data_IF_281150044131
#
_entry.id   IF_281150044131
#
_cell.length_a   1.000
_cell.length_b   1.000
_cell.length_c   1.000
_cell.angle_alpha   90.00
_cell.angle_beta   90.00
_cell.angle_gamma   90.00
#
_symmetry.space_group_name_H-M   'P 1'
#
loop_
_entity.id
_entity.type
_entity.pdbx_description
1 polymer ?
#
# COMPACT_ATOMS: atom_id res chain seq x y z
N UNK A 1 -8.05 9.68 -30.58
CA UNK A 1 -8.12 8.13 -30.31
C UNK A 1 -8.78 8.04 -29.01
N UNK A 2 -9.82 7.03 -29.05
CA UNK A 2 -10.28 6.51 -26.98
C UNK A 2 -9.37 5.28 -27.19
N UNK A 3 -8.49 5.61 -25.92
CA UNK A 3 -7.68 4.23 -25.72
C UNK A 3 -8.28 3.90 -23.98
N UNK A 4 -8.40 2.27 -23.59
CA UNK A 4 -8.53 1.73 -22.57
C UNK A 4 -7.08 1.41 -22.22
N UNK A 5 -6.61 1.84 -21.04
CA UNK A 5 -5.78 0.80 -20.62
C UNK A 5 -6.49 -0.03 -19.03
N UNK A 6 -6.31 -0.88 -19.20
CA UNK A 6 -7.02 -2.03 -18.18
C UNK A 6 -5.63 -3.13 -17.86
N UNK A 7 -5.93 -3.57 -16.41
CA UNK A 7 -5.51 -4.27 -15.84
C UNK A 7 -4.62 -4.00 -14.56
N UNK A 8 -2.98 -4.36 -14.54
CA UNK A 8 -2.25 -3.80 -13.54
C UNK A 8 -1.91 -2.65 -14.31
N UNK A 9 -2.16 -1.97 -13.48
CA UNK A 9 -2.40 -0.20 -13.83
C UNK A 9 -1.55 0.66 -12.98
N UNK A 10 -1.14 0.13 -12.12
CA UNK A 10 -0.16 0.92 -11.06
C UNK A 10 0.68 1.53 -11.20
N UNK A 11 1.11 1.29 -12.36
CA UNK A 11 2.84 1.64 -12.79
C UNK A 11 2.50 2.70 -13.75
N UNK A 12 1.54 3.34 -14.02
CA UNK A 12 0.71 4.00 -14.87
C UNK A 12 0.78 5.76 -14.11
N UNK A 13 1.53 6.31 -14.18
CA UNK A 13 1.95 7.80 -13.88
C UNK A 13 0.85 8.80 -14.83
N UNK A 14 0.60 10.24 -14.68
CA UNK A 14 0.02 11.31 -15.31
C UNK A 14 1.10 11.30 -16.20
N UNK A 15 2.48 11.04 -16.30
CA UNK A 15 3.62 11.39 -17.54
C UNK A 15 3.51 10.45 -18.79
N UNK A 16 3.43 9.60 -17.77
CA UNK A 16 3.31 8.03 -18.65
C UNK A 16 2.07 8.79 -20.17
N UNK A 17 1.03 8.61 -19.43
CA UNK A 17 -0.20 9.10 -20.45
C UNK A 17 0.13 9.89 -21.32
N UNK A 18 0.63 11.50 -20.48
CA UNK A 18 0.94 12.31 -21.37
C UNK A 18 2.16 11.89 -22.70
N UNK A 19 2.80 10.96 -22.32
CA UNK A 19 3.82 10.50 -23.29
C UNK A 19 3.34 9.45 -24.12
N UNK A 20 2.80 8.39 -23.48
CA UNK A 20 2.20 7.64 -24.50
C UNK A 20 0.93 7.77 -25.01
N UNK A 21 -0.31 8.72 -24.96
CA UNK A 21 -0.82 9.14 -25.45
C UNK A 21 -1.64 10.56 -25.50
N UNK A 22 -0.67 11.17 -26.22
CA UNK A 22 -0.88 12.98 -25.64
C UNK A 22 -2.14 13.39 -26.31
N UNK A 23 -2.72 13.23 -27.33
CA UNK A 23 -3.79 13.37 -27.82
C UNK A 23 -5.38 12.63 -27.97
N UNK A 24 -5.11 11.36 -26.88
CA UNK A 24 -6.37 10.55 -26.85
C UNK A 24 -7.34 11.30 -25.22
N UNK A 25 -8.34 10.41 -25.18
CA UNK A 25 -9.31 10.19 -24.50
C UNK A 25 -8.61 8.35 -23.75
N UNK A 26 -8.14 9.08 -22.66
CA UNK A 26 -7.86 8.22 -21.83
C UNK A 26 -8.68 7.12 -20.84
N UNK A 27 -9.01 6.23 -20.78
CA UNK A 27 -9.68 5.49 -19.53
C UNK A 27 -8.78 4.36 -19.24
N UNK A 28 -8.62 4.64 -17.87
CA UNK A 28 -8.04 3.84 -17.21
C UNK A 28 -9.03 2.70 -16.44
N UNK A 29 -8.80 1.45 -16.54
CA UNK A 29 -9.33 0.77 -15.35
C UNK A 29 -8.79 -0.21 -14.50
N UNK A 30 -8.14 -0.01 -13.44
CA UNK A 30 -7.35 -1.18 -12.92
C UNK A 30 -7.24 -0.77 -11.23
N UNK A 31 -6.01 -1.19 -10.61
CA UNK A 31 -5.33 -0.75 -9.34
C UNK A 31 -4.76 0.75 -10.01
N UNK A 32 -4.97 1.94 -10.51
CA UNK A 32 -4.29 3.18 -10.81
C UNK A 32 -4.14 3.75 -9.40
N UNK A 33 -2.98 4.82 -9.13
CA UNK A 33 -3.17 5.51 -8.30
C UNK A 33 -3.26 6.75 -8.86
N UNK A 34 -3.76 7.16 -10.09
CA UNK A 34 -4.43 8.41 -10.72
C UNK A 34 -5.73 8.89 -10.43
N UNK A 35 -5.84 9.81 -10.40
CA UNK A 35 -7.49 10.67 -10.45
C UNK A 35 -8.02 11.18 -11.33
N UNK A 36 -9.25 11.11 -11.98
CA UNK A 36 -9.98 10.81 -12.57
C UNK A 36 -10.03 12.52 -12.88
N UNK A 37 -9.12 13.08 -13.83
CA UNK A 37 -9.24 14.63 -14.63
C UNK A 37 -10.37 14.72 -15.89
N UNK A 38 -11.59 15.56 -15.97
CA UNK A 38 -12.52 15.46 -16.81
C UNK A 38 -11.86 16.25 -17.99
N UNK A 39 -10.96 17.42 -17.56
CA UNK A 39 -10.29 18.48 -18.41
C UNK A 39 -9.46 17.76 -19.06
N UNK A 40 -8.18 16.64 -18.72
CA UNK A 40 -7.68 16.25 -19.56
C UNK A 40 -7.64 14.80 -20.29
N UNK A 41 -9.34 14.79 -20.52
CA UNK A 41 -9.95 13.38 -20.90
C UNK A 41 -9.17 12.39 -20.18
N UNK A 42 -9.31 12.05 -19.07
CA UNK A 42 -8.60 10.97 -18.36
C UNK A 42 -9.46 10.43 -17.45
N UNK A 43 -9.78 9.27 -17.82
CA UNK A 43 -11.37 8.54 -16.99
C UNK A 43 -10.43 7.52 -16.08
N UNK A 44 -10.14 7.22 -14.83
CA UNK A 44 -10.01 6.70 -13.78
C UNK A 44 -10.94 6.26 -12.99
N UNK A 45 -11.04 4.58 -13.34
CA UNK A 45 -12.12 3.77 -12.17
C UNK A 45 -11.49 2.50 -12.23
N UNK A 46 -11.49 1.42 -10.76
CA UNK A 46 -11.51 0.30 -10.26
C UNK A 46 -12.23 -0.45 -11.71
N UNK A 47 -11.90 -1.78 -11.49
CA UNK A 47 -11.75 -2.89 -12.15
C UNK A 47 -13.19 -3.14 -11.98
N UNK A 48 -14.57 -3.09 -12.73
CA UNK A 48 -15.31 -3.89 -12.22
C UNK A 48 -15.75 -4.47 -11.69
N UNK A 49 -16.60 -5.41 -10.66
CA UNK A 49 -17.03 -6.37 -9.72
C UNK A 49 -18.26 -7.28 -11.29
N UNK A 50 -19.08 -6.41 -11.66
CA UNK A 50 -20.32 -7.12 -12.26
C UNK A 50 -19.88 -6.54 -13.62
N UNK A 51 -20.29 -8.13 -14.54
CA UNK A 51 -20.55 -7.89 -15.59
C UNK A 51 -21.02 -7.04 -16.67
N UNK A 52 -22.27 -6.22 -15.76
CA UNK A 52 -23.06 -5.27 -16.34
C UNK A 52 -22.44 -4.07 -16.48
N UNK A 53 -21.56 -3.73 -15.49
CA UNK A 53 -20.62 -2.56 -15.69
C UNK A 53 -19.70 -2.28 -16.46
N UNK A 54 -19.24 -3.44 -16.75
CA UNK A 54 -17.95 -3.76 -17.62
C UNK A 54 -18.78 -3.68 -19.38
N UNK A 55 -19.67 -4.22 -19.27
CA UNK A 55 -20.64 -4.02 -20.83
C UNK A 55 -21.39 -2.18 -20.58
N UNK A 56 -21.55 -2.15 -19.82
CA UNK A 56 -22.35 -0.60 -19.80
C UNK A 56 -21.07 0.25 -20.61
N UNK A 57 -19.65 0.17 -19.67
CA UNK A 57 -18.25 0.93 -20.20
C UNK A 57 -18.01 0.22 -21.88
N UNK A 58 -17.66 -0.88 -22.08
CA UNK A 58 -17.77 -0.79 -23.72
C UNK A 58 -19.24 -0.40 -24.43
N UNK A 59 -20.23 -0.09 -24.48
CA UNK A 59 -21.38 0.11 -25.02
C UNK A 59 -21.06 1.79 -25.11
N UNK A 60 -20.40 2.54 -23.64
CA UNK A 60 -20.85 3.91 -23.94
C UNK A 60 -19.74 4.27 -24.37
N UNK A 61 -18.16 4.15 -24.62
CA UNK A 61 -17.25 4.62 -24.81
C UNK A 61 -16.30 3.38 -26.36
N UNK A 62 -16.73 3.58 -27.20
CA UNK A 62 -16.26 2.92 -28.62
C UNK A 62 -14.38 3.24 -28.58
N UNK A 63 -14.25 2.24 -27.95
CA UNK A 63 -12.69 1.90 -27.79
C UNK A 63 -11.87 1.72 -29.18
N UNK A 64 -10.79 2.54 -29.44
CA UNK A 64 -10.11 2.20 -30.48
C UNK A 64 -8.74 1.32 -30.77
N UNK A 65 -8.12 1.78 -29.18
CA UNK A 65 -7.26 0.78 -28.57
C UNK A 65 -7.31 0.12 -27.03
N UNK A 66 -6.80 -0.54 -26.78
CA UNK A 66 -7.06 -1.01 -25.60
C UNK A 66 -5.63 -1.97 -25.39
N UNK A 67 -4.86 -1.56 -24.02
CA UNK A 67 -4.01 -2.14 -24.09
C UNK A 67 -3.82 -2.62 -22.20
N UNK A 68 -3.73 -3.97 -22.40
CA UNK A 68 -3.99 -4.53 -21.48
C UNK A 68 -2.64 -4.84 -20.28
N UNK A 69 -2.58 -4.44 -19.48
CA UNK A 69 -1.29 -4.64 -18.58
C UNK A 69 -1.70 -5.99 -17.54
N UNK A 70 -1.20 -6.91 -17.92
CA UNK A 70 -0.71 -7.84 -17.41
C UNK A 70 -0.12 -8.21 -15.97
N UNK A 71 -0.69 -8.95 -15.26
CA UNK A 71 0.08 -9.36 -13.79
C UNK A 71 1.63 -10.09 -13.79
N UNK A 72 2.11 -10.64 -15.04
CA UNK A 72 3.00 -11.09 -15.33
C UNK A 72 4.07 -9.80 -15.57
N UNK A 73 3.66 -8.49 -15.46
CA UNK A 73 4.66 -7.33 -16.37
C UNK A 73 5.03 -7.16 -14.44
N UNK A 74 4.81 -7.58 -12.91
CA UNK A 74 5.42 -7.22 -11.87
C UNK A 74 5.92 -8.40 -11.36
N UNK A 75 7.18 -7.99 -11.11
CA UNK A 75 8.22 -8.86 -10.56
C UNK A 75 7.94 -9.61 -9.16
N UNK A 76 7.13 -10.72 -9.16
CA UNK A 76 7.54 -11.47 -8.39
C UNK A 76 5.11 -11.12 -7.56
N UNK A 77 4.75 -10.50 -9.20
CA UNK A 77 3.79 -10.51 -8.90
C UNK A 77 2.33 -12.08 -8.90
N UNK A 78 1.24 -11.33 -8.06
CA UNK A 78 0.44 -12.38 -8.32
C UNK A 78 0.06 -13.04 -9.34
N UNK A 79 -0.29 -14.04 -9.54
CA UNK A 79 -0.80 -14.99 -11.06
C UNK A 79 -2.39 -15.12 -10.80
N UNK A 80 -3.10 -14.52 -9.43
CA UNK A 80 -4.40 -14.95 -9.14
C UNK A 80 -5.36 -14.42 -10.00
N UNK A 81 -6.31 -15.06 -10.32
CA UNK A 81 -7.32 -14.25 -11.57
C UNK A 81 -7.06 -13.98 -12.85
N UNK A 82 -5.93 -13.34 -13.17
CA UNK A 82 -5.85 -12.91 -14.10
C UNK A 82 -5.80 -13.73 -15.34
N UNK A 83 -6.09 -15.06 -15.62
CA UNK A 83 -6.45 -15.54 -17.21
C UNK A 83 -8.05 -15.55 -17.18
N UNK A 84 -8.47 -15.32 -16.25
CA UNK A 84 -10.35 -14.95 -16.07
C UNK A 84 -10.61 -13.52 -16.20
N UNK A 85 -9.84 -12.55 -15.61
CA UNK A 85 -10.30 -11.32 -16.27
C UNK A 85 -9.67 -10.95 -17.50
N UNK A 86 -8.68 -11.27 -18.06
CA UNK A 86 -8.15 -11.36 -19.36
C UNK A 86 -9.23 -11.84 -20.44
N UNK A 87 -9.54 -12.59 -20.32
CA UNK A 87 -10.93 -13.28 -21.50
C UNK A 87 -12.40 -12.79 -21.01
N UNK A 88 -12.62 -12.42 -19.60
CA UNK A 88 -13.62 -11.46 -19.58
C UNK A 88 -13.62 -9.88 -20.52
N UNK A 89 -12.00 -9.41 -20.42
CA UNK A 89 -11.91 -8.29 -21.00
C UNK A 89 -11.83 -8.48 -22.47
N UNK A 90 -11.37 -9.14 -22.97
CA UNK A 90 -11.12 -9.97 -24.33
C UNK A 90 -12.95 -10.19 -25.07
N UNK A 91 -13.65 -10.68 -24.42
CA UNK A 91 -15.08 -10.82 -24.43
C UNK A 91 -16.03 -9.44 -24.66
N UNK A 92 -15.38 -8.81 -24.50
CA UNK A 92 -16.42 -7.57 -24.75
C UNK A 92 -15.66 -6.61 -26.01
N UNK A 93 -14.09 -6.85 -26.61
CA UNK A 93 -13.89 -6.17 -27.23
C UNK A 93 -14.48 -6.95 -28.65
N UNK A 94 -14.81 -7.56 -28.75
CA UNK A 94 -15.53 -8.35 -29.77
C UNK A 94 -16.72 -7.71 -30.37
N UNK A 95 -17.07 -6.81 -29.31
CA UNK A 95 -18.18 -6.38 -29.49
C UNK A 95 -17.63 -4.45 -30.56
N UNK A 96 -16.43 -4.37 -30.31
CA UNK A 96 -16.21 -3.03 -30.91
C UNK A 96 -15.62 -3.36 -32.41
N UNK A 97 -15.90 -2.98 -33.91
CA UNK A 97 -15.92 -3.00 -34.94
C UNK A 97 -14.53 -2.97 -34.79
N UNK A 98 -13.28 -2.12 -34.62
CA UNK A 98 -12.46 -1.63 -34.90
C UNK A 98 -11.05 -1.20 -34.20
N UNK A 99 -11.60 -2.50 -32.97
CA UNK A 99 -10.61 -2.14 -31.84
C UNK A 99 -9.69 -2.92 -31.80
N UNK A 100 -7.67 -2.16 -31.40
CA UNK A 100 -6.99 -2.84 -31.66
C UNK A 100 -6.33 -3.05 -30.07
N UNK A 101 -6.25 -4.55 -29.89
CA UNK A 101 -5.41 -4.93 -28.47
C UNK A 101 -3.61 -4.61 -28.35
N UNK A 102 -3.06 -4.66 -27.68
CA UNK A 102 -2.18 -4.80 -27.09
C UNK A 102 -1.83 -5.42 -26.08
N UNK A 103 -1.72 -6.75 -25.63
CA UNK A 103 -1.19 -7.48 -24.31
C UNK A 103 -0.20 -7.33 -24.42
N UNK A 104 0.33 -6.20 -22.84
CA UNK A 104 1.71 -6.63 -22.39
C UNK A 104 2.02 -7.59 -21.31
N UNK A 105 3.13 -8.41 -21.19
CA UNK A 105 3.22 -9.52 -20.70
C UNK A 105 4.80 -9.80 -20.17
N UNK A 106 5.69 -10.38 -19.38
CA UNK A 106 6.48 -10.57 -18.31
C UNK A 106 7.80 -11.42 -19.45
N UNK A 107 8.95 -11.14 -19.27
CA UNK A 107 9.67 -12.18 -20.04
C UNK A 107 9.48 -13.40 -19.70
N UNK A 108 8.78 -14.03 -19.15
CA UNK A 108 9.07 -15.41 -18.40
C UNK A 108 8.33 -16.34 -19.81
N UNK A 109 7.69 -16.28 -20.73
CA UNK A 109 7.19 -16.70 -21.75
C UNK A 109 8.18 -16.82 -22.74
N UNK A 110 9.81 -15.87 -22.32
CA UNK A 110 10.87 -16.78 -23.39
C UNK A 110 11.69 -17.28 -22.83
N UNK A 111 11.20 -17.89 -21.11
CA UNK A 111 12.69 -18.57 -20.65
C UNK A 111 12.70 -19.90 -21.05
N UNK A 112 13.58 -20.47 -21.24
CA UNK A 112 13.45 -22.25 -21.44
C UNK A 112 12.71 -22.75 -20.38
N UNK A 113 12.92 -23.04 -18.83
CA UNK A 113 12.63 -23.97 -17.88
C UNK A 113 10.76 -23.53 -17.96
N UNK A 114 10.13 -25.06 -17.75
CA UNK A 114 9.04 -24.64 -18.00
C UNK A 114 8.51 -24.93 -16.66
N UNK A 115 8.16 -23.88 -15.93
CA UNK A 115 7.56 -24.08 -14.91
C UNK A 115 5.84 -23.76 -15.05
N UNK A 116 5.46 -23.28 -13.33
CA UNK A 116 4.22 -23.41 -13.41
C UNK A 116 3.59 -21.79 -13.87
N UNK A 117 4.86 -21.22 -13.73
CA UNK A 117 4.62 -19.54 -14.15
C UNK A 117 5.06 -19.21 -15.74
N UNK A 118 5.82 -20.00 -16.30
CA UNK A 118 5.87 -19.43 -17.86
C UNK A 118 4.78 -20.18 -18.51
N UNK A 119 3.97 -21.50 -17.79
CA UNK A 119 2.76 -22.05 -18.54
C UNK A 119 1.59 -20.81 -18.36
N UNK A 120 1.60 -20.38 -17.18
CA UNK A 120 0.53 -19.12 -17.13
C UNK A 120 0.58 -18.13 -17.76
N UNK A 121 1.72 -17.67 -17.81
CA UNK A 121 2.00 -16.51 -19.11
C UNK A 121 1.80 -17.02 -20.52
N UNK A 122 2.06 -18.03 -21.17
CA UNK A 122 2.04 -18.58 -22.58
C UNK A 122 0.83 -19.12 -22.56
N UNK A 123 0.11 -19.57 -21.96
CA UNK A 123 -1.46 -19.79 -21.69
C UNK A 123 -2.26 -18.71 -21.97
N UNK A 124 -1.63 -17.36 -21.44
CA UNK A 124 -2.29 -16.13 -21.19
C UNK A 124 -2.38 -15.51 -22.82
N UNK A 125 -0.90 -15.32 -23.37
CA UNK A 125 -0.64 -14.60 -24.80
C UNK A 125 -1.51 -16.18 -25.77
N UNK A 126 -1.46 -17.27 -25.11
CA UNK A 126 -2.30 -18.10 -26.59
C UNK A 126 -3.87 -17.99 -26.27
N UNK A 127 -4.17 -17.61 -25.54
CA UNK A 127 -5.92 -17.08 -25.12
C UNK A 127 -6.04 -15.39 -25.92
N UNK A 128 -4.87 -15.04 -26.14
CA UNK A 128 -4.86 -13.21 -26.88
C UNK A 128 -4.74 -13.85 -28.37
N UNK A 129 -4.01 -15.04 -28.69
CA UNK A 129 -4.05 -14.84 -30.05
C UNK A 129 -5.52 -15.82 -30.59
N UNK A 130 -6.01 -16.23 -29.65
CA UNK A 130 -7.32 -17.30 -29.76
C UNK A 130 -8.27 -16.17 -30.17
N UNK A 131 -8.54 -15.70 -29.15
CA UNK A 131 -9.51 -14.67 -29.55
C UNK A 131 -9.61 -13.32 -30.80
N UNK A 132 -8.53 -12.73 -31.02
CA UNK A 132 -7.91 -12.25 -32.05
C UNK A 132 -8.11 -13.17 -33.10
N UNK A 133 -8.08 -13.96 -33.61
CA UNK A 133 -7.90 -15.11 -34.58
C UNK A 133 -9.50 -15.34 -34.89
N UNK A 134 -10.23 -15.77 -33.79
CA UNK A 134 -11.85 -16.29 -34.13
C UNK A 134 -12.37 -14.41 -34.42
N UNK A 135 -12.13 -13.51 -33.91
CA UNK A 135 -13.10 -12.23 -33.63
C UNK A 135 -12.37 -11.58 -34.99
N UNK A 136 -11.56 -11.48 -35.41
CA UNK A 136 -10.78 -10.96 -36.24
C UNK A 136 -10.46 -9.83 -35.43
N UNK A 137 -10.13 -9.61 -34.51
CA UNK A 137 -9.31 -8.46 -33.59
C UNK A 137 -7.88 -8.39 -33.96
N UNK A 138 -7.40 -7.17 -34.60
CA UNK A 138 -5.68 -7.77 -34.54
C UNK A 138 -5.17 -7.31 -33.14
N UNK A 139 -4.34 -8.15 -32.74
CA UNK A 139 -3.65 -8.37 -31.09
C UNK A 139 -2.40 -8.32 -31.73
N UNK A 140 -1.85 -7.21 -31.12
CA UNK A 140 -0.22 -7.14 -30.11
C UNK A 140 0.61 -7.93 -29.40
N UNK A 141 1.02 -8.86 -28.56
CA UNK A 141 1.83 -9.56 -27.81
C UNK A 141 3.25 -8.85 -27.45
N UNK A 142 3.26 -8.25 -26.58
CA UNK A 142 4.31 -7.51 -26.52
C UNK A 142 5.17 -8.01 -24.75
N UNK A 143 6.43 -8.60 -24.85
CA UNK A 143 7.00 -9.18 -24.25
C UNK A 143 7.74 -8.42 -23.33
N UNK A 144 7.80 -7.48 -22.08
CA UNK A 144 8.49 -6.47 -21.85
C UNK A 144 8.77 -7.30 -20.56
N UNK A 145 10.18 -6.53 -20.31
CA UNK A 145 11.46 -6.64 -18.67
C UNK A 145 10.16 -6.09 -17.42
N UNK A 146 10.64 -6.54 -16.24
CA UNK A 146 9.10 -6.57 -15.14
C UNK A 146 9.29 -4.70 -14.80
N UNK A 147 8.25 -4.21 -15.34
CA UNK A 147 8.41 -3.08 -14.55
C UNK A 147 8.78 -2.24 -12.89
N UNK A 148 8.95 -1.47 -12.90
CA UNK A 148 9.24 -1.30 -11.35
C UNK A 148 8.87 0.42 -11.11
N UNK A 149 8.88 0.73 -9.62
CA UNK A 149 7.95 1.55 -9.21
C UNK A 149 8.44 2.37 -7.99
N UNK A 150 8.80 3.48 -7.09
CA UNK A 150 8.66 3.59 -5.87
C UNK A 150 7.17 3.85 -5.10
N UNK A 151 6.19 3.98 -6.08
CA UNK A 151 4.93 4.61 -5.42
C UNK A 151 4.17 3.21 -5.04
N UNK A 152 4.17 2.20 -6.20
CA UNK A 152 3.13 1.19 -6.51
C UNK A 152 3.20 0.31 -5.81
N UNK A 153 2.59 0.19 -4.49
CA UNK A 153 2.41 -0.99 -3.34
C UNK A 153 2.72 -2.28 -3.59
N UNK A 154 2.08 -2.44 -4.82
CA UNK A 154 2.18 -4.08 -5.04
C UNK A 154 3.79 -4.30 -6.06
N UNK A 155 5.11 -3.45 -6.45
CA UNK A 155 6.09 -3.44 -6.77
C UNK A 155 7.12 -3.66 -5.97
N UNK A 156 7.76 -4.99 -6.53
CA UNK A 156 9.09 -5.19 -5.95
C UNK A 156 9.76 -4.03 -5.32
N UNK A 157 10.37 -3.13 -5.88
CA UNK A 157 10.73 -1.90 -5.24
C UNK A 157 10.51 -1.14 -4.28
N UNK A 158 8.89 -1.43 -4.23
CA UNK A 158 8.20 0.06 -3.68
C UNK A 158 8.24 -1.71 -1.74
N UNK A 159 8.23 -2.82 -1.78
CA UNK A 159 7.96 -3.71 -0.25
C UNK A 159 9.72 -3.39 -0.25
N UNK A 160 10.66 -3.60 -0.99
CA UNK A 160 11.79 -3.72 -0.60
C UNK A 160 12.28 -2.12 0.16
N UNK A 161 11.83 -0.92 -0.22
CA UNK A 161 12.65 0.25 0.66
C UNK A 161 11.32 0.24 1.52
N UNK A 162 10.29 -0.56 1.77
CA UNK A 162 9.69 -0.87 3.05
C UNK A 162 10.28 -1.81 3.86
N UNK A 163 10.70 -2.29 3.62
CA UNK A 163 11.75 -3.36 4.69
C UNK A 163 13.20 -2.92 5.11
N UNK A 164 13.82 -2.27 4.35
CA UNK A 164 15.17 -0.67 4.43
C UNK A 164 14.73 0.02 5.62
N UNK A 165 13.28 0.90 4.97
CA UNK A 165 12.80 1.90 6.60
C UNK A 165 12.46 0.87 7.71
N UNK A 166 11.91 0.12 7.92
CA UNK A 166 11.55 -0.75 9.44
C UNK A 166 12.96 -1.08 9.59
N UNK A 167 13.82 -1.87 8.92
CA UNK A 167 14.86 -2.39 9.51
C UNK A 167 14.84 -3.92 9.48
N UNK A 168 14.13 -4.08 8.39
CA UNK A 168 13.54 -5.85 8.49
C UNK A 168 14.89 -6.08 7.14
N UNK A 169 15.25 -7.79 7.04
CA UNK A 169 16.16 -7.83 6.30
C UNK A 169 15.42 -8.00 4.17
N UNK A 170 16.47 -7.74 4.00
CA UNK A 170 15.69 -7.57 2.30
C UNK A 170 16.14 -8.81 1.88
N UNK A 171 14.74 -9.79 1.18
CA UNK A 171 15.23 -11.33 0.57
C UNK A 171 15.45 -10.95 -1.30
N UNK A 172 16.57 -11.46 -1.41
CA UNK A 172 16.53 -11.60 -2.56
C UNK A 172 16.35 -12.95 -2.88
N UNK A 173 15.63 -13.33 -4.24
CA UNK A 173 15.34 -14.62 -4.02
C UNK A 173 16.11 -15.37 -5.36
N UNK A 174 16.79 -14.16 -6.17
CA UNK A 174 17.31 -14.35 -7.53
C UNK A 174 18.67 -14.56 -7.16
N UNK A 175 19.73 -15.72 -7.95
CA UNK A 175 21.00 -15.54 -7.59
C UNK A 175 21.96 -14.18 -7.91
N UNK A 176 22.43 -13.77 -7.28
CA UNK A 176 23.90 -12.68 -7.37
C UNK A 176 24.06 -12.27 -8.99
N UNK A 177 24.59 -13.67 -9.64
CA UNK A 177 24.88 -13.30 -11.08
C UNK A 177 23.77 -13.64 -11.89
N UNK A 178 22.28 -13.12 -11.20
CA UNK A 178 21.43 -13.55 -12.45
C UNK A 178 21.22 -11.91 -13.15
N UNK A 179 21.00 -11.50 -14.29
CA UNK A 179 20.79 -10.53 -15.34
C UNK A 179 19.66 -9.93 -14.28
N UNK A 180 19.41 -8.54 -14.02
CA UNK A 180 18.25 -7.29 -13.79
C UNK A 180 17.62 -7.45 -14.97
N UNK A 181 16.22 -7.75 -15.33
CA UNK A 181 15.57 -7.60 -16.51
C UNK A 181 14.17 -6.79 -16.12
N UNK A 182 14.15 -5.40 -15.74
CA UNK A 182 13.54 -4.18 -15.56
C UNK A 182 13.58 -2.90 -16.15
N UNK A 183 12.26 -2.52 -16.96
CA UNK A 183 12.05 -1.39 -17.70
C UNK A 183 11.40 -0.24 -17.17
N UNK A 184 12.24 0.86 -17.09
CA UNK A 184 11.34 2.11 -16.92
C UNK A 184 9.86 2.36 -17.38
N UNK A 185 8.86 2.43 -16.88
CA UNK A 185 7.16 2.79 -17.23
C UNK A 185 7.82 4.07 -18.72
N UNK A 186 8.40 5.21 -18.32
CA UNK A 186 8.47 5.73 -19.23
C UNK A 186 9.02 5.66 -20.45
N UNK A 187 10.02 4.61 -20.65
CA UNK A 187 10.33 3.98 -21.44
C UNK A 187 9.31 3.25 -22.43
N UNK A 188 8.54 2.15 -21.67
CA UNK A 188 7.46 2.00 -22.23
C UNK A 188 6.30 2.25 -22.80
N UNK A 189 6.27 3.91 -21.84
CA UNK A 189 5.26 4.87 -22.66
C UNK A 189 5.52 5.57 -23.98
N UNK A 190 6.89 5.80 -24.54
CA UNK A 190 7.51 5.87 -25.45
C UNK A 190 7.38 4.94 -27.02
N UNK A 191 7.24 3.81 -26.48
CA UNK A 191 7.59 2.39 -27.21
C UNK A 191 5.58 2.63 -27.49
N UNK A 192 4.36 2.72 -26.65
CA UNK A 192 3.34 2.64 -26.68
C UNK A 192 2.97 4.00 -27.69
N UNK A 193 3.39 5.07 -27.40
CA UNK A 193 3.02 5.83 -28.65
C UNK A 193 3.94 5.33 -30.23
N UNK A 194 4.78 5.27 -30.01
CA UNK A 194 5.12 4.60 -31.55
C UNK A 194 4.49 3.72 -32.18
N UNK A 195 4.31 2.80 -31.28
CA UNK A 195 3.38 1.36 -31.37
C UNK A 195 1.75 1.97 -32.05
N UNK A 196 1.26 2.52 -31.53
CA UNK A 196 0.29 3.43 -32.08
C UNK A 196 0.23 4.21 -33.00
N UNK A 197 1.01 4.97 -32.99
CA UNK A 197 1.46 5.57 -34.26
C UNK A 197 1.65 4.85 -35.79
N UNK A 198 2.19 4.25 -35.48
CA UNK A 198 2.71 3.36 -36.56
C UNK A 198 2.20 1.78 -36.47
N UNK A 199 0.78 1.45 -36.57
CA UNK A 199 0.31 0.68 -35.97
C UNK A 199 0.70 -0.51 -37.36
N UNK A 200 1.25 -1.96 -37.08
CA UNK A 200 1.99 -2.91 -38.33
C UNK A 200 0.92 -4.22 -37.54
N UNK A 201 0.62 -4.61 -38.78
CA UNK A 201 0.03 -6.21 -38.74
C UNK A 201 0.55 -7.63 -38.83
N UNK A 202 2.31 -7.27 -39.42
CA UNK A 202 2.55 -8.59 -39.83
C UNK A 202 3.15 -9.11 -38.86
N UNK A 203 3.45 -8.32 -37.52
CA UNK A 203 4.05 -8.23 -36.26
C UNK A 203 3.36 -8.52 -35.11
N UNK A 204 2.89 -9.91 -35.07
CA UNK A 204 2.04 -10.01 -33.92
C UNK A 204 2.86 -9.98 -32.48
N UNK A 205 4.32 -11.17 -32.82
CA UNK A 205 4.80 -10.81 -31.10
C UNK A 205 5.86 -10.12 -31.34
N UNK A 206 6.25 -9.16 -30.05
CA UNK A 206 7.16 -8.07 -30.36
C UNK A 206 7.99 -8.51 -28.39
N UNK A 207 9.34 -8.37 -28.72
CA UNK A 207 10.06 -8.52 -27.56
C UNK A 207 10.69 -7.17 -27.22
N UNK A 208 10.72 -7.08 -26.36
CA UNK A 208 11.64 -5.61 -25.88
C UNK A 208 12.97 -6.09 -25.26
N UNK A 209 13.91 -5.34 -25.71
CA UNK A 209 15.00 -5.79 -25.50
C UNK A 209 15.50 -5.25 -23.93
N UNK A 210 16.52 -6.21 -22.90
CA UNK A 210 16.94 -5.81 -22.46
C UNK A 210 18.85 -5.36 -22.47
N UNK A 211 18.53 -3.82 -22.76
CA UNK A 211 20.15 -3.51 -23.01
C UNK A 211 21.16 -3.65 -21.96
N UNK A 212 20.59 -3.29 -20.68
CA UNK A 212 21.68 -3.07 -19.62
C UNK A 212 21.73 -4.10 -19.05
N UNK A 213 23.22 -4.67 -19.08
CA UNK A 213 23.96 -5.98 -18.59
C UNK A 213 24.08 -6.11 -17.11
N UNK A 214 23.74 -4.50 -16.13
CA UNK A 214 23.47 -5.16 -14.22
C UNK A 214 22.79 -6.81 -13.73
N UNK A 215 23.47 -6.57 -12.94
CA UNK A 215 23.16 -8.20 -12.24
C UNK A 215 22.27 -7.80 -11.08
N UNK A 216 21.78 -8.85 -10.32
CA UNK A 216 20.97 -9.02 -8.78
C UNK A 216 22.70 -7.91 -7.69
N UNK A 217 23.66 -8.89 -8.17
CA UNK A 217 24.86 -8.30 -6.98
C UNK A 217 25.47 -6.69 -7.07
N UNK A 218 25.02 -6.06 -8.16
CA UNK A 218 25.03 -4.86 -8.32
C UNK A 218 23.87 -3.97 -7.60
N UNK A 219 22.87 -5.07 -7.47
CA UNK A 219 21.43 -3.87 -7.01
C UNK A 219 22.03 -4.00 -5.36
N UNK A 220 22.16 -4.89 -5.09
CA UNK A 220 23.06 -5.35 -3.56
C UNK A 220 23.85 -4.44 -3.55
N UNK A 221 24.74 -4.00 -3.91
CA UNK A 221 25.31 -2.66 -3.92
C UNK A 221 24.55 -1.53 -3.33
N UNK A 222 23.64 -1.22 -4.90
CA UNK A 222 22.88 -0.11 -4.54
C UNK A 222 21.89 0.38 -3.34
N UNK A 223 21.87 -1.05 -2.73
CA UNK A 223 20.94 -0.98 -1.23
C UNK A 223 21.52 -0.62 -0.25
N UNK A 224 22.97 -1.36 -0.44
CA UNK A 224 23.60 -0.75 0.60
C UNK A 224 24.23 0.13 0.58
N UNK A 225 24.41 1.35 -0.38
CA UNK A 225 24.96 2.68 -1.18
C UNK A 225 23.60 3.90 0.04
N UNK A 226 22.50 3.50 -0.45
CA UNK A 226 21.29 3.61 0.69
C UNK A 226 20.88 3.59 2.09
N UNK A 227 21.51 2.27 2.61
CA UNK A 227 21.57 2.22 4.09
C UNK A 227 22.58 1.00 4.64
N UNK A 228 24.17 1.30 4.75
CA UNK A 228 24.83 0.77 4.81
C UNK A 228 24.75 -0.70 5.90
N UNK A 229 23.67 -0.46 6.54
CA UNK A 229 23.28 -1.39 8.17
C UNK A 229 22.20 -2.51 7.29
N UNK A 230 21.38 -2.63 6.48
CA UNK A 230 20.61 -3.10 5.86
C UNK A 230 21.32 -4.97 5.46
N UNK A 231 20.49 -5.63 6.01
CA UNK A 231 20.44 -6.76 6.11
C UNK A 231 20.35 -7.45 4.81
N UNK A 232 20.82 -8.23 3.75
CA UNK A 232 20.49 -8.43 2.55
C UNK A 232 20.61 -10.16 2.76
N UNK A 233 19.36 -11.03 2.41
CA UNK A 233 19.26 -12.43 2.71
C UNK A 233 19.18 -12.61 0.79
N UNK A 234 20.57 -13.32 0.51
CA UNK A 234 20.27 -13.78 -0.75
C UNK A 234 19.99 -15.36 -0.96
N UNK A 235 18.45 -15.73 -1.14
CA UNK A 235 18.03 -17.09 -1.15
C UNK A 235 18.61 -18.09 -2.79
N UNK A 236 18.54 -17.55 -3.76
CA UNK A 236 18.78 -17.47 -4.90
C UNK A 236 20.54 -18.68 -5.21
N UNK A 237 20.74 -19.51 -5.05
CA UNK A 237 21.88 -20.25 -5.75
C UNK A 237 22.09 -20.63 -6.64
N UNK A 238 21.39 -20.28 -8.01
CA UNK A 238 21.02 -20.84 -9.59
C UNK A 238 20.29 -20.22 -10.50
N UNK A 239 21.38 -19.32 -11.22
CA UNK A 239 20.69 -18.42 -12.47
C UNK A 239 19.64 -19.48 -13.04
N UNK A 240 18.40 -18.94 -13.47
CA UNK A 240 17.46 -19.66 -14.84
C UNK A 240 18.36 -18.92 -15.87
N UNK A 241 17.85 -20.40 -16.98
CA UNK A 241 18.57 -19.63 -18.04
C UNK A 241 17.43 -18.94 -18.65
N UNK A 242 17.40 -18.29 -19.65
CA UNK A 242 16.97 -17.54 -20.08
C UNK A 242 17.26 -17.21 -21.76
N UNK A 243 15.94 -17.27 -22.66
CA UNK A 243 16.15 -17.31 -23.65
C UNK A 243 16.43 -15.92 -24.41
N UNK A 244 17.70 -15.46 -25.26
CA UNK A 244 17.85 -13.98 -25.60
C UNK A 244 16.60 -13.70 -26.46
N UNK A 245 15.74 -12.42 -26.04
CA UNK A 245 14.85 -11.74 -27.23
C UNK A 245 15.04 -11.72 -28.12
N UNK A 246 14.54 -12.20 -29.74
CA UNK A 246 14.29 -11.87 -31.01
C UNK A 246 14.12 -10.39 -30.76
N UNK A 247 14.67 -9.07 -30.48
CA UNK A 247 14.35 -7.86 -30.69
C UNK A 247 14.27 -6.65 -31.69
N UNK A 248 14.96 -7.67 -32.83
CA UNK A 248 14.98 -6.71 -34.44
C UNK A 248 13.65 -6.64 -34.69
N UNK A 249 12.55 -6.44 -34.40
CA UNK A 249 11.45 -5.87 -34.91
C UNK A 249 11.01 -4.30 -33.92
N UNK A 250 11.35 -4.59 -32.88
CA UNK A 250 11.35 -3.33 -32.37
C UNK A 250 12.49 -2.44 -32.22
N UNK A 251 13.69 -3.13 -32.95
CA UNK A 251 14.69 -1.91 -32.80
C UNK A 251 14.62 -1.41 -34.42
N UNK A 252 14.26 -2.01 -35.09
CA UNK A 252 14.54 -1.71 -36.40
C UNK A 252 13.20 -1.28 -37.30
N UNK A 253 11.93 -1.78 -36.41
CA UNK A 253 10.73 -1.15 -37.15
C UNK A 253 9.93 0.13 -36.38
N UNK A 254 10.56 0.08 -34.76
CA UNK A 254 9.99 1.24 -34.48
C UNK A 254 10.94 2.17 -34.10
N UNK A 255 12.08 1.80 -34.02
CA UNK A 255 13.38 2.95 -33.86
C UNK A 255 13.48 2.78 -32.53
N UNK A 256 13.69 1.82 -31.51
CA UNK A 256 13.04 2.20 -30.47
C UNK A 256 13.98 1.44 -29.05
N UNK A 257 14.39 1.28 -28.38
CA UNK A 257 15.24 0.78 -27.12
C UNK A 257 15.49 1.54 -25.98
N UNK A 258 15.39 0.67 -24.89
CA UNK A 258 15.08 1.49 -23.36
C UNK A 258 16.21 2.26 -23.38
N UNK A 259 16.78 3.16 -22.82
CA UNK A 259 17.05 4.18 -22.39
C UNK A 259 17.69 4.64 -21.07
N UNK A 260 16.24 4.14 -20.04
CA UNK A 260 16.43 4.16 -18.59
C UNK A 260 16.93 2.98 -17.42
N UNK A 261 18.23 2.81 -17.54
CA UNK A 261 19.00 2.30 -16.42
C UNK A 261 18.51 2.21 -14.91
N UNK A 262 17.82 1.24 -15.07
CA UNK A 262 17.19 0.60 -13.08
C UNK A 262 18.28 0.83 -12.00
N UNK A 263 19.41 0.72 -12.49
CA UNK A 263 20.52 1.13 -11.23
C UNK A 263 20.92 2.34 -11.37
N UNK A 264 21.01 3.20 -12.31
CA UNK A 264 21.09 4.70 -12.31
C UNK A 264 19.38 5.09 -11.92
N UNK A 265 18.80 5.09 -12.15
CA UNK A 265 17.24 5.33 -11.47
C UNK A 265 16.80 5.09 -9.83
N UNK A 266 17.87 4.38 -9.60
CA UNK A 266 17.39 3.60 -8.49
C UNK A 266 17.69 4.60 -6.79
N UNK A 267 18.23 5.09 -6.72
CA UNK A 267 18.11 6.75 -5.94
C UNK A 267 16.39 7.47 -6.00
N UNK A 268 16.80 7.50 -7.42
CA UNK A 268 14.83 8.52 -7.58
C UNK A 268 14.00 7.97 -6.96
N UNK A 269 13.90 6.58 -7.60
CA UNK A 269 12.46 5.86 -7.35
C UNK A 269 12.67 5.28 -5.76
N UNK A 270 13.67 5.18 -4.80
CA UNK A 270 13.99 5.27 -3.86
C UNK A 270 13.42 7.03 -2.75
N UNK A 271 13.53 7.94 -3.56
CA UNK A 271 13.15 8.99 -3.09
C UNK A 271 11.34 9.46 -3.77
N UNK A 272 11.11 8.99 -4.53
CA UNK A 272 9.14 8.84 -5.22
C UNK A 272 8.97 8.17 -4.05
N UNK A 273 9.42 6.72 -3.09
CA UNK A 273 8.79 6.28 -2.69
C UNK A 273 8.77 6.95 -0.94
N UNK A 274 10.19 7.71 -0.41
CA UNK A 274 10.29 8.59 0.21
C UNK A 274 8.50 9.81 -0.08
N UNK A 275 8.32 9.98 -1.01
CA UNK A 275 7.58 11.02 -0.98
C UNK A 275 6.49 10.39 -0.77
N UNK A 276 6.12 9.74 -1.39
CA UNK A 276 4.46 8.69 -1.69
C UNK A 276 4.27 8.31 0.17
N UNK A 277 5.24 7.83 1.01
CA UNK A 277 4.45 7.98 2.52
C UNK A 277 4.69 9.26 3.28
N UNK A 278 5.63 10.31 2.97
CA UNK A 278 6.06 11.28 3.42
C UNK A 278 5.16 12.09 3.97
N UNK A 279 3.94 12.47 3.64
CA UNK A 279 2.80 13.51 4.06
C UNK A 279 1.62 12.84 5.03
N UNK A 280 1.50 11.36 5.07
CA UNK A 280 0.67 10.89 5.86
C UNK A 280 1.74 10.38 7.01
N UNK A 281 2.79 9.97 6.59
CA UNK A 281 3.40 9.22 8.06
C UNK A 281 4.38 10.69 8.94
N UNK A 282 4.80 11.50 8.17
CA UNK A 282 5.03 12.92 8.53
C UNK A 282 4.39 13.56 9.54
N UNK A 283 3.05 13.78 9.48
CA UNK A 283 2.07 14.03 10.53
C UNK A 283 1.91 13.35 11.49
N UNK A 284 2.01 11.52 11.41
CA UNK A 284 1.75 10.94 12.12
C UNK A 284 3.58 10.54 13.14
N UNK A 285 4.02 10.68 12.81
CA UNK A 285 5.56 10.67 13.15
C UNK A 285 5.34 12.27 14.23
N UNK A 286 5.34 13.46 13.70
CA UNK A 286 5.23 14.57 13.81
C UNK A 286 4.11 14.48 15.32
N UNK A 287 3.50 13.57 14.80
CA UNK A 287 2.17 13.49 16.18
C UNK A 287 3.09 13.14 16.88
N UNK A 288 3.78 11.82 16.59
CA UNK A 288 4.26 10.96 18.00
C UNK A 288 5.56 11.25 18.55
N UNK A 289 6.72 11.83 17.57
CA UNK A 289 7.45 13.18 18.55
C UNK A 289 6.62 14.71 19.50
N UNK A 290 5.75 14.78 18.91
CA UNK A 290 5.01 15.90 19.76
C UNK A 290 4.15 14.95 20.96
N UNK A 291 3.72 14.28 21.20
CA UNK A 291 3.56 13.46 22.07
C UNK A 291 4.47 12.42 23.25
N UNK A 292 5.78 12.27 22.52
CA UNK A 292 6.49 12.22 23.43
C UNK A 292 7.55 13.33 23.18
N UNK A 293 7.38 13.63 23.38
CA UNK A 293 8.08 14.91 23.92
C UNK A 293 7.45 15.95 24.70
N UNK A 294 5.82 15.62 24.77
CA UNK A 294 5.10 16.46 26.25
C UNK A 294 3.95 15.13 26.53
N UNK A 295 4.83 14.02 27.00
CA UNK A 295 4.74 12.94 27.71
C UNK A 295 3.62 13.74 28.94
N UNK A 296 4.38 14.07 29.99
CA UNK A 296 3.97 14.87 30.95
C UNK A 296 2.86 15.23 31.24
N UNK A 297 2.57 16.34 30.06
CA UNK A 297 0.86 16.56 29.19
C UNK A 297 0.58 15.87 29.05
N UNK A 298 0.48 15.40 28.32
CA UNK A 298 -0.38 13.91 27.58
C UNK A 298 -1.00 13.11 29.25
N UNK A 299 -0.23 12.56 29.85
CA UNK A 299 -0.60 11.94 30.78
C UNK A 299 -1.72 12.51 32.15
N UNK A 300 -1.40 14.07 32.27
CA UNK A 300 -2.61 14.65 32.65
C UNK A 300 -3.58 15.07 32.07
N UNK A 301 -3.39 14.97 30.99
CA UNK A 301 -4.77 15.33 29.96
C UNK A 301 -5.55 13.78 29.60
N UNK A 302 -5.16 12.54 29.75
CA UNK A 302 -5.48 11.56 29.53
C UNK A 302 -6.44 11.06 31.36
N UNK A 303 -5.58 11.65 32.36
CA UNK A 303 -6.27 11.56 33.63
C UNK A 303 -7.27 12.35 33.50
N UNK A 304 -7.41 13.64 33.03
CA UNK A 304 -8.82 14.55 33.19
C UNK A 304 -9.66 13.48 31.95
N UNK A 305 -9.65 13.31 31.34
CA UNK A 305 -10.54 12.77 30.31
C UNK A 305 -11.19 11.51 31.06
N UNK A 306 -9.90 10.57 31.36
CA UNK A 306 -10.67 9.57 32.58
C UNK A 306 -11.52 9.80 33.21
N UNK A 307 -11.27 10.74 33.82
CA UNK A 307 -11.90 10.86 35.09
C UNK A 307 -12.97 11.25 34.98
N UNK A 308 -13.20 12.76 33.76
CA UNK A 308 -14.82 12.50 33.45
C UNK A 308 -15.79 11.85 32.55
N UNK A 309 -14.85 10.91 32.07
CA UNK A 309 -15.52 9.40 31.06
C UNK A 309 -16.19 8.48 33.05
N UNK A 310 -14.96 8.39 33.35
CA UNK A 310 -15.71 8.07 34.92
C UNK A 310 -16.92 8.57 35.68
N UNK A 311 -16.63 9.61 35.81
CA UNK A 311 -17.89 10.91 36.04
C UNK A 311 -19.01 9.79 35.63
N UNK A 312 -19.25 10.27 34.23
CA UNK A 312 -20.54 10.07 33.63
C UNK A 312 -20.88 8.52 33.43
N UNK A 313 -19.93 7.48 33.67
CA UNK A 313 -20.42 6.10 34.02
C UNK A 313 -21.13 6.00 35.11
N UNK A 314 -20.62 6.87 36.20
CA UNK A 314 -21.01 6.60 37.27
C UNK A 314 -22.21 7.23 37.72
N UNK A 315 -22.64 8.36 36.98
CA UNK A 315 -23.67 8.72 36.39
C UNK A 315 -24.43 8.09 35.78
N UNK A 316 -24.00 7.21 35.27
CA UNK A 316 -25.46 6.09 34.69
C UNK A 316 -25.51 5.19 35.20
N UNK A 317 -24.40 4.64 35.89
CA UNK A 317 -24.54 3.47 37.07
C UNK A 317 -25.15 3.88 38.06
N UNK A 318 -25.69 5.12 38.47
CA UNK A 318 -26.51 5.64 39.84
C UNK A 318 -27.52 5.15 39.63
N UNK A 319 -28.33 5.47 38.44
CA UNK A 319 -29.24 4.96 37.89
C UNK A 319 -30.44 3.36 37.58
N UNK A 320 -29.09 2.90 38.16
CA UNK A 320 -29.53 0.94 37.37
C UNK A 320 -29.08 0.38 39.26
N UNK A 321 -29.87 -0.36 39.37
CA UNK A 321 -30.17 -1.03 40.90
C UNK A 321 -29.05 -2.02 40.83
N UNK A 322 -28.27 -2.60 39.93
CA UNK A 322 -27.30 -3.93 39.49
C UNK A 322 -26.31 -3.37 40.02
N UNK A 323 -25.67 -2.16 39.52
CA UNK A 323 -24.62 -1.57 39.66
C UNK A 323 -24.03 -0.48 40.97
N UNK A 324 -25.19 -0.60 41.99
CA UNK A 324 -24.91 0.43 43.24
C UNK A 324 -23.61 -0.27 44.18
N UNK A 325 -23.06 -1.79 43.58
CA UNK A 325 -21.87 -1.87 44.55
C UNK A 325 -20.83 -1.80 44.03
N UNK A 326 -20.82 -1.36 43.04
CA UNK A 326 -19.15 -1.18 42.59
C UNK A 326 -19.26 0.58 42.44
N UNK A 327 -18.19 0.97 43.28
CA UNK A 327 -17.47 2.07 43.22
C UNK A 327 -16.82 2.48 42.06
N UNK A 328 -17.17 2.95 40.93
CA UNK A 328 -16.51 3.28 39.69
C UNK A 328 -15.24 4.35 40.13
N UNK A 329 -15.18 5.11 40.86
CA UNK A 329 -14.25 6.20 41.34
C UNK A 329 -13.11 5.25 41.48
N UNK A 330 -12.94 4.40 42.79
CA UNK A 330 -11.96 3.67 43.13
C UNK A 330 -11.76 2.79 41.97
N UNK A 331 -12.16 2.19 40.95
CA UNK A 331 -11.62 2.12 39.82
C UNK A 331 -10.94 2.29 38.68
N UNK A 332 -11.49 4.10 39.20
CA UNK A 332 -10.57 4.93 38.06
C UNK A 332 -9.30 5.31 39.24
N UNK A 333 -9.13 5.15 40.24
CA UNK A 333 -7.90 5.19 41.21
C UNK A 333 -7.26 3.99 40.62
N UNK A 334 -7.47 3.15 40.94
CA UNK A 334 -6.43 1.92 40.44
C UNK A 334 -6.34 1.58 39.12
N UNK A 335 -6.70 2.08 37.88
CA UNK A 335 -6.53 1.91 36.88
C UNK A 335 -5.14 3.16 36.54
N UNK A 336 -5.30 4.34 37.25
CA UNK A 336 -4.20 5.02 37.00
C UNK A 336 -3.00 4.82 38.01
N UNK A 337 -3.55 4.68 38.85
CA UNK A 337 -2.32 4.35 40.10
C UNK A 337 -1.25 3.37 39.18
N UNK A 338 -1.82 2.31 38.87
CA UNK A 338 -1.30 0.56 38.42
C UNK A 338 -0.68 1.26 36.91
N UNK A 339 -1.42 2.23 35.84
CA UNK A 339 -0.80 2.50 34.55
C UNK A 339 0.40 3.24 34.79
N UNK A 340 0.28 4.66 35.27
CA UNK A 340 1.03 5.92 35.12
C UNK A 340 1.80 6.04 36.88
N UNK A 341 1.54 5.49 38.07
CA UNK A 341 2.50 5.21 39.27
C UNK A 341 1.98 6.08 39.99
N UNK A 342 2.43 6.21 41.42
CA UNK A 342 2.42 6.51 42.61
C UNK A 342 1.37 8.22 42.81
N UNK A 343 2.40 8.92 42.05
CA UNK A 343 2.13 10.36 41.93
C UNK A 343 0.73 10.58 40.81
N UNK A 344 0.15 10.12 39.69
CA UNK A 344 -0.87 10.08 39.27
C UNK A 344 -1.95 9.02 39.72
N UNK A 345 -1.90 8.06 40.64
CA UNK A 345 -2.80 7.49 41.50
C UNK A 345 -2.74 8.22 42.77
N UNK A 346 -2.40 9.20 43.11
CA UNK A 346 -2.14 10.00 44.40
C UNK A 346 -3.24 11.70 43.63
N UNK A 347 -3.04 11.85 42.32
CA UNK A 347 -3.81 12.40 41.86
C UNK A 347 -4.88 12.80 41.32
N UNK A 348 -5.53 10.91 41.02
CA UNK A 348 -6.80 10.42 40.60
C UNK A 348 -7.24 10.33 41.90
N UNK A 349 -7.05 9.85 43.03
CA UNK A 349 -7.43 9.86 44.73
C UNK A 349 -7.85 11.46 45.09
N UNK A 350 -7.26 12.64 44.49
CA UNK A 350 -7.70 13.45 44.90
C UNK A 350 -8.38 14.32 44.05
N UNK A 351 -8.93 14.09 42.73
CA UNK A 351 -9.52 14.07 41.96
C UNK A 351 -11.03 13.62 42.19
N UNK A 352 -11.22 12.32 42.67
CA UNK A 352 -12.17 11.59 43.47
C UNK A 352 -12.49 11.96 44.41
N UNK A 353 -11.81 12.08 45.50
CA UNK A 353 -12.20 13.07 46.80
C UNK A 353 -13.12 14.49 46.64
N UNK A 354 -12.71 15.32 45.72
CA UNK A 354 -13.12 16.10 45.32
C UNK A 354 -14.61 15.97 44.61
N UNK A 355 -14.66 14.93 43.77
CA UNK A 355 -16.27 14.69 43.20
C UNK A 355 -16.58 13.77 44.20
N UNK A 356 -16.23 13.49 45.37
CA UNK A 356 -17.46 12.62 46.02
C UNK A 356 -17.72 13.97 47.15
N UNK A 357 -17.18 14.88 47.54
CA UNK A 357 -17.15 16.20 48.57
C UNK A 357 -18.72 17.02 47.80
N UNK A 358 -18.18 16.75 46.71
CA UNK A 358 -19.07 17.71 45.80
C UNK A 358 -20.59 16.96 45.74
N UNK A 359 -20.82 15.49 45.51
CA UNK A 359 -22.06 14.72 45.73
C UNK A 359 -22.44 14.84 47.49
N UNK A 360 -21.26 15.16 48.45
CA UNK A 360 -22.24 15.10 49.39
C UNK A 360 -23.11 16.50 49.85
N UNK A 361 -22.35 17.63 49.08
CA UNK A 361 -23.25 18.77 49.15
C UNK A 361 -24.45 18.76 48.91
N UNK A 362 -24.23 18.30 47.67
CA UNK A 362 -25.49 17.73 46.58
C UNK A 362 -26.60 17.17 47.31
N UNK A 363 -26.13 16.38 48.46
CA UNK A 363 -27.33 15.47 49.08
C UNK A 363 -27.33 16.44 50.57
N UNK A 364 -27.09 17.33 50.87
CA UNK A 364 -27.27 18.24 51.43
C UNK A 364 -26.72 18.17 53.08
N UNK A 365 -25.04 17.26 52.62
CA UNK A 365 -24.35 17.01 53.78
C UNK A 365 -23.61 18.43 53.91
N UNK A 366 -23.69 19.28 55.48
CA UNK A 366 -22.40 20.18 55.13
C UNK A 366 -21.09 19.39 55.70
N UNK A 367 -20.16 20.52 55.49
CA UNK A 367 -19.00 20.21 55.47
C UNK A 367 -17.93 20.05 57.10
N UNK A 368 -19.20 20.48 58.06
CA UNK A 368 -18.73 20.35 59.18
C UNK A 368 -19.61 19.14 59.76
N UNK A 369 -20.45 18.67 58.94
CA UNK A 369 -20.79 17.40 59.46
C UNK A 369 -20.02 16.43 59.15
N UNK A 370 -19.28 16.26 57.93
CA UNK A 370 -19.14 15.49 56.90
C UNK A 370 -17.39 14.99 58.26
N UNK A 371 -16.92 16.03 58.90
CA UNK A 371 -15.78 15.80 59.60
C UNK A 371 -16.00 15.21 61.18
N UNK A 372 -17.23 15.47 61.61
CA UNK A 372 -17.83 14.93 62.98
C UNK A 372 -18.15 13.50 62.82
N UNK A 373 -18.28 12.62 61.82
CA UNK A 373 -18.68 11.33 61.39
C UNK A 373 -17.49 10.64 61.36
N UNK A 374 -16.62 9.96 61.76
CA UNK A 374 -15.66 9.01 61.03
C UNK A 374 -16.42 8.22 59.87
N UNK A 375 -17.15 7.77 59.52
CA UNK A 375 -18.24 6.79 58.27
C UNK A 375 -17.74 7.70 56.99
N UNK A 376 -17.97 8.92 57.24
CA UNK A 376 -17.79 9.85 56.00
C UNK A 376 -16.71 10.21 55.24
N UNK A 377 -15.80 10.12 55.92
CA UNK A 377 -14.40 10.59 56.03
C UNK A 377 -13.59 9.17 55.63
N UNK A 378 -13.87 8.03 55.98
CA UNK A 378 -13.12 7.06 55.74
C UNK A 378 -12.81 5.89 54.11
N UNK A 379 -13.82 6.85 53.04
CA UNK A 379 -13.83 6.54 51.89
C UNK A 379 -12.60 7.30 51.43
N UNK A 380 -11.86 8.43 51.89
CA UNK A 380 -11.19 9.32 51.39
C UNK A 380 -9.76 9.02 51.70
N UNK A 381 -9.58 8.55 52.68
CA UNK A 381 -8.25 7.95 53.51
C UNK A 381 -7.96 6.31 52.59
N UNK A 382 -9.24 5.91 52.44
CA UNK A 382 -8.88 4.63 51.31
C UNK A 382 -8.71 4.90 50.27
N UNK A 383 -9.62 6.15 49.29
CA UNK A 383 -9.03 6.35 47.79
C UNK A 383 -7.00 6.61 47.71
N UNK A 384 -6.90 7.51 48.62
CA UNK A 384 -5.31 7.67 48.89
C UNK A 384 -4.29 6.48 49.17
N UNK A 385 -5.00 5.41 49.77
CA UNK A 385 -3.96 4.38 50.33
C UNK A 385 -4.10 3.69 48.85
N UNK A 386 -5.16 3.00 48.37
CA UNK A 386 -5.34 2.51 47.52
C UNK A 386 -4.84 3.27 46.06
N UNK A 387 -4.64 4.23 45.64
CA UNK A 387 -3.65 5.21 44.58
C UNK A 387 -2.52 5.01 44.80
N UNK A 388 -2.40 5.32 46.51
CA UNK A 388 -0.34 4.90 46.44
C UNK A 388 -0.37 3.53 46.48
N UNK A 389 -0.48 2.46 46.89
CA UNK A 389 -0.57 1.16 46.94
C UNK A 389 -0.65 0.66 45.46
N UNK A 390 -1.12 1.10 44.44
CA UNK A 390 -1.26 0.92 43.27
C UNK A 390 -0.21 1.20 42.55
N UNK A 391 0.16 2.33 42.76
CA UNK A 391 1.65 3.43 42.12
C UNK A 391 2.45 2.64 42.65
N UNK A 392 2.55 2.49 43.58
CA UNK A 392 3.75 1.70 44.58
C UNK A 392 4.57 0.30 43.80
N UNK A 393 3.24 -0.53 43.49
CA UNK A 393 3.54 -1.96 42.87
C UNK A 393 3.92 -1.98 41.64
N UNK A 394 3.25 -0.50 41.09
CA UNK A 394 3.83 -0.44 39.65
C UNK A 394 5.28 0.25 39.80
N UNK A 395 6.12 1.03 40.53
CA UNK A 395 7.14 1.50 40.32
C UNK A 395 8.20 0.42 40.66
N UNK A 396 7.49 -0.76 41.53
CA UNK A 396 8.73 -1.55 42.18
C UNK A 396 8.69 -2.93 40.82
N UNK A 397 7.60 -3.08 40.07
CA UNK A 397 7.62 -3.69 38.74
C UNK A 397 8.09 -3.74 37.77
N UNK A 398 8.84 -2.09 37.85
CA UNK A 398 9.40 -1.52 36.68
C UNK A 398 11.07 -1.49 37.13
N UNK A 399 11.72 -1.37 38.19
CA UNK A 399 12.54 -1.72 38.97
C UNK A 399 13.27 -3.74 38.40
N UNK A 400 12.64 -4.16 38.65
CA UNK A 400 12.90 -5.65 38.42
C UNK A 400 12.70 -5.94 36.72
#
# INVERSE_FOLDING_TARGET
MRVLLVGNTGYITKEFVQEAFPESEVFIMGNSLLKTERKKHLIVRPFPERDEELEDIFRTYDFELMVYFSNYITFHGTMEGEAEKLRKVLSYCKRSKEIHVIYLTGPEAGYAATTGKTLLVRGAENLCCQYGKMYQIPVKIVRIPYLYSGVYKEDYFYKMFAAIRSGEPVEIQESPDQPLQFLNSMDLAELLEKMSDNWDEEYHYLNVPNVFSNTFRELEQKIKEIDASVRIENKGLIPVEKIPPDDKVVRFKYGWFPKISLLEDFSDIYDQYLDSIGEKERRIDRWKIWLDKHRPIVKIVELVIGFFLFEFLNHLAGNQAQFKMIDLRLVFIVLFGSLYGINYGIAAAALETISLLAAYEREGVGWTTLFYEPSNWIPFIFYFAVGAICGYVRMKNKEN
#
